data_IF_483965685312
#
_entry.id   IF_483965685312
#
_cell.length_a   1.000
_cell.length_b   1.000
_cell.length_c   1.000
_cell.angle_alpha   90.00
_cell.angle_beta   90.00
_cell.angle_gamma   90.00
#
_symmetry.space_group_name_H-M   'P 1'
#
loop_
_entity.id
_entity.type
_entity.pdbx_description
1 polymer ?
#
# COMPACT_ATOMS: atom_id res chain seq x y z
N UNK A 1 -29.17 -18.04 43.13
CA UNK A 1 -28.82 -17.62 42.23
C UNK A 1 -27.18 -17.53 41.46
N UNK A 2 -26.82 -17.82 40.86
CA UNK A 2 -27.20 -19.10 39.63
C UNK A 2 -25.60 -19.37 38.98
N UNK A 3 -25.16 -20.54 39.24
CA UNK A 3 -24.19 -21.28 38.66
C UNK A 3 -24.68 -21.91 36.95
N UNK A 4 -24.58 -21.15 35.96
CA UNK A 4 -24.62 -21.74 34.98
C UNK A 4 -23.50 -22.95 34.20
N UNK A 5 -24.12 -24.01 34.09
CA UNK A 5 -23.54 -25.10 33.49
C UNK A 5 -24.00 -25.11 31.94
N UNK A 6 -22.54 -24.96 31.45
CA UNK A 6 -22.86 -25.44 29.91
C UNK A 6 -23.14 -26.73 29.86
N UNK A 7 -24.36 -27.62 29.34
CA UNK A 7 -24.38 -28.61 28.46
C UNK A 7 -23.34 -29.32 27.56
N UNK A 8 -23.13 -30.90 27.46
CA UNK A 8 -22.45 -31.29 26.53
C UNK A 8 -23.73 -31.48 25.30
N UNK A 9 -22.68 -31.49 23.90
CA UNK A 9 -23.82 -32.54 23.08
C UNK A 9 -23.90 -31.98 22.01
N UNK A 10 -23.88 -31.37 20.43
CA UNK A 10 -24.90 -32.75 19.64
C UNK A 10 -23.63 -32.44 18.00
N UNK A 11 -23.37 -33.75 17.80
CA UNK A 11 -22.65 -33.66 16.42
C UNK A 11 -23.80 -32.87 15.26
N UNK A 12 -23.36 -32.35 14.37
CA UNK A 12 -24.32 -31.66 13.32
C UNK A 12 -23.03 -31.88 12.57
N UNK A 13 -23.07 -33.04 11.20
CA UNK A 13 -22.37 -32.90 9.94
C UNK A 13 -22.20 -31.93 8.99
N UNK A 14 -20.72 -31.89 8.68
CA UNK A 14 -20.43 -31.68 7.62
C UNK A 14 -21.22 -31.97 6.57
N UNK A 15 -22.20 -31.43 5.48
CA UNK A 15 -22.84 -31.47 4.89
C UNK A 15 -21.85 -30.22 3.46
N UNK A 16 -21.03 -31.38 2.79
CA UNK A 16 -19.57 -30.77 1.71
C UNK A 16 -20.94 -30.34 0.67
N UNK A 17 -20.85 -29.27 0.43
CA UNK A 17 -20.92 -28.27 -0.86
C UNK A 17 -20.08 -28.85 -1.85
N UNK A 18 -20.21 -30.25 -2.75
CA UNK A 18 -18.93 -30.29 -4.16
C UNK A 18 -20.01 -28.99 -4.66
N UNK A 19 -18.84 -28.97 -5.18
CA UNK A 19 -18.57 -27.90 -6.84
C UNK A 19 -18.64 -28.81 -7.90
N UNK A 20 -19.70 -29.05 -8.64
CA UNK A 20 -19.68 -30.04 -9.90
C UNK A 20 -18.57 -29.73 -10.46
N UNK A 21 -17.50 -30.84 -10.78
CA UNK A 21 -16.57 -30.94 -12.00
C UNK A 21 -17.25 -30.85 -13.12
N UNK A 22 -16.81 -30.27 -14.27
CA UNK A 22 -17.20 -30.79 -15.59
C UNK A 22 -16.48 -31.82 -16.12
N UNK A 23 -17.19 -32.12 -16.94
CA UNK A 23 -17.47 -33.65 -17.66
C UNK A 23 -16.11 -33.59 -18.18
N UNK A 24 -15.74 -34.83 -18.08
CA UNK A 24 -14.50 -35.09 -19.13
C UNK A 24 -15.15 -35.80 -20.41
N UNK A 25 -15.13 -35.86 -21.58
CA UNK A 25 -15.87 -36.23 -22.74
C UNK A 25 -14.18 -37.76 -22.91
N UNK A 26 -14.88 -39.26 -22.43
CA UNK A 26 -14.62 -40.31 -22.72
C UNK A 26 -14.31 -40.88 -23.91
N UNK A 27 -12.77 -40.60 -24.25
CA UNK A 27 -12.26 -41.08 -25.43
C UNK A 27 -12.62 -42.67 -26.34
N UNK A 28 -13.77 -42.92 -26.60
CA UNK A 28 -14.09 -44.21 -27.22
C UNK A 28 -15.39 -44.05 -28.32
N UNK A 29 -14.79 -43.73 -29.37
CA UNK A 29 -15.29 -44.71 -30.28
C UNK A 29 -14.97 -44.24 -31.95
N UNK A 30 -14.16 -44.90 -32.27
CA UNK A 30 -13.71 -44.98 -33.93
C UNK A 30 -15.28 -45.08 -34.94
N UNK A 31 -15.13 -44.20 -35.68
CA UNK A 31 -16.35 -44.45 -36.89
C UNK A 31 -15.33 -43.88 -38.21
N UNK A 32 -14.89 -44.56 -39.14
CA UNK A 32 -14.69 -44.37 -40.00
C UNK A 32 -15.87 -43.32 -41.04
N UNK A 33 -16.03 -42.69 -41.20
CA UNK A 33 -16.81 -42.23 -42.37
C UNK A 33 -15.63 -40.93 -43.40
N UNK A 34 -15.70 -41.71 -44.94
CA UNK A 34 -14.83 -41.28 -45.87
C UNK A 34 -16.02 -40.43 -45.77
N UNK A 35 -15.65 -39.04 -46.17
CA UNK A 35 -16.61 -37.91 -47.57
C UNK A 35 -15.54 -37.20 -47.77
N UNK A 36 -15.15 -36.99 -49.11
CA UNK A 36 -14.86 -36.25 -49.83
C UNK A 36 -15.68 -34.90 -50.61
N UNK A 37 -15.14 -33.68 -49.43
CA UNK A 37 -15.98 -33.00 -49.74
C UNK A 37 -15.62 -31.49 -48.75
N UNK A 38 -14.59 -30.39 -50.31
CA UNK A 38 -14.16 -29.19 -49.40
C UNK A 38 -15.30 -28.73 -49.05
N UNK A 39 -15.45 -28.49 -47.90
CA UNK A 39 -16.03 -26.82 -47.59
C UNK A 39 -15.13 -26.06 -46.24
N UNK A 40 -14.22 -25.33 -46.71
CA UNK A 40 -13.54 -24.06 -46.19
C UNK A 40 -14.89 -23.59 -45.17
N UNK A 41 -14.73 -24.34 -43.72
CA UNK A 41 -15.28 -23.88 -42.77
C UNK A 41 -13.92 -23.47 -42.29
N UNK A 42 -14.23 -21.97 -42.07
CA UNK A 42 -12.89 -21.42 -41.74
C UNK A 42 -13.29 -21.22 -39.72
N UNK A 43 -12.55 -22.27 -39.11
CA UNK A 43 -12.48 -21.92 -38.21
C UNK A 43 -12.04 -20.95 -36.94
N UNK A 44 -12.72 -19.46 -37.05
CA UNK A 44 -11.70 -18.71 -36.12
C UNK A 44 -11.92 -19.12 -34.78
N UNK A 45 -10.35 -20.10 -34.87
CA UNK A 45 -9.70 -20.14 -33.56
C UNK A 45 -10.17 -19.03 -32.75
N UNK A 46 -11.24 -18.48 -31.61
CA UNK A 46 -11.22 -18.09 -31.29
C UNK A 46 -10.09 -17.64 -29.66
N UNK A 47 -9.15 -17.46 -30.11
CA UNK A 47 -8.34 -16.87 -28.91
C UNK A 47 -8.85 -16.10 -28.07
N UNK A 48 -8.50 -17.53 -26.70
CA UNK A 48 -8.76 -17.10 -25.17
C UNK A 48 -7.41 -15.84 -24.74
N UNK A 49 -7.80 -14.84 -24.81
CA UNK A 49 -6.80 -13.52 -24.60
C UNK A 49 -6.85 -13.75 -23.27
N UNK A 50 -6.00 -14.39 -22.75
CA UNK A 50 -5.56 -14.63 -21.28
C UNK A 50 -5.07 -13.31 -20.93
N UNK A 51 -6.33 -12.58 -20.31
CA UNK A 51 -4.95 -11.09 -19.49
C UNK A 51 -4.50 -11.41 -18.77
N UNK A 52 -3.08 -11.18 -18.91
CA UNK A 52 -2.30 -11.46 -17.77
C UNK A 52 -2.29 -10.24 -16.71
N UNK A 53 -2.50 -10.37 -15.52
CA UNK A 53 -2.47 -9.63 -14.62
C UNK A 53 -1.59 -8.46 -14.64
N UNK A 54 -1.55 -7.19 -14.35
CA UNK A 54 -0.75 -6.01 -14.51
C UNK A 54 0.39 -6.34 -13.71
N UNK A 55 1.35 -6.19 -14.27
CA UNK A 55 2.76 -6.80 -12.86
C UNK A 55 3.64 -5.38 -12.93
N UNK A 56 4.50 -5.68 -11.95
CA UNK A 56 5.49 -4.44 -11.64
C UNK A 56 6.49 -4.81 -11.22
N UNK A 57 8.01 -3.89 -11.04
CA UNK A 57 9.41 -4.70 -10.82
C UNK A 57 9.94 -3.68 -9.70
N UNK A 58 10.16 -4.50 -8.60
CA UNK A 58 10.83 -3.74 -7.76
C UNK A 58 12.76 -3.35 -7.60
N UNK A 59 12.82 -2.14 -6.83
CA UNK A 59 12.15 -1.32 -6.45
C UNK A 59 11.03 -0.39 -6.77
N UNK A 60 9.86 -0.01 -6.41
CA UNK A 60 9.03 1.02 -7.12
C UNK A 60 9.10 2.40 -6.43
N UNK A 61 9.81 2.83 -5.48
CA UNK A 61 10.46 3.81 -5.08
C UNK A 61 12.31 3.73 -5.66
N UNK A 62 13.01 3.99 -6.18
CA UNK A 62 14.37 4.07 -6.69
C UNK A 62 15.28 5.05 -6.11
N UNK A 63 16.57 4.75 -5.60
CA UNK A 63 17.38 5.83 -4.32
C UNK A 63 17.53 5.59 -3.05
N UNK A 64 17.58 6.30 -2.23
CA UNK A 64 17.66 5.98 -0.95
C UNK A 64 16.58 6.50 -0.43
N UNK A 65 15.53 5.48 0.42
CA UNK A 65 14.05 5.13 0.38
C UNK A 65 14.11 4.52 1.60
N UNK A 66 14.52 4.61 2.54
CA UNK A 66 14.73 3.64 3.66
C UNK A 66 13.10 4.05 4.40
N UNK A 67 12.73 3.03 5.35
CA UNK A 67 11.80 3.28 6.41
C UNK A 67 10.02 3.87 5.72
N UNK A 68 9.57 3.23 4.61
CA UNK A 68 8.79 3.69 4.17
C UNK A 68 7.59 4.09 4.75
N UNK A 69 6.81 5.13 5.51
CA UNK A 69 5.55 5.37 5.86
C UNK A 69 4.52 5.42 4.67
N UNK A 70 3.33 4.71 4.97
CA UNK A 70 2.53 5.04 3.53
C UNK A 70 0.92 4.91 4.41
N UNK A 71 0.02 6.08 3.43
CA UNK A 71 -1.41 6.48 3.57
C UNK A 71 -1.89 6.20 2.49
N UNK A 72 -3.58 5.96 2.41
CA UNK A 72 -4.56 6.50 1.41
C UNK A 72 -5.07 7.50 1.93
N UNK A 73 -5.02 8.86 0.97
CA UNK A 73 -6.34 9.72 1.86
C UNK A 73 -6.96 9.69 0.26
N UNK A 74 -8.46 9.72 0.11
CA UNK A 74 -8.90 9.80 -1.09
C UNK A 74 -8.42 8.57 -1.64
N UNK A 75 -7.78 8.86 -2.96
CA UNK A 75 -7.86 8.64 -4.60
C UNK A 75 -6.35 8.40 -4.34
N UNK A 76 -5.39 8.63 -3.49
CA UNK A 76 -3.81 9.03 -3.26
C UNK A 76 -3.64 8.20 -2.16
N UNK A 77 -2.40 7.68 -2.46
CA UNK A 77 -1.60 7.34 -1.57
C UNK A 77 -0.25 8.43 -1.10
N UNK A 78 0.43 8.39 0.06
CA UNK A 78 1.39 9.36 0.01
C UNK A 78 2.48 8.41 1.09
N UNK A 79 3.42 8.79 0.71
CA UNK A 79 4.40 7.55 1.40
C UNK A 79 5.51 8.88 1.91
N UNK A 80 6.30 8.78 3.04
CA UNK A 80 7.27 9.13 3.21
C UNK A 80 8.58 8.45 3.68
N UNK A 81 9.96 8.84 3.99
CA UNK A 81 10.73 8.02 4.33
C UNK A 81 11.85 8.53 5.28
N UNK A 82 12.87 7.89 5.72
CA UNK A 82 14.14 8.45 6.21
C UNK A 82 14.78 9.54 5.36
N UNK A 83 15.40 10.69 5.90
CA UNK A 83 16.54 11.14 4.82
C UNK A 83 17.91 11.10 5.45
N UNK A 84 18.19 10.33 6.77
CA UNK A 84 19.37 10.97 7.70
C UNK A 84 19.82 12.18 8.00
N UNK A 85 21.08 12.52 6.68
CA UNK A 85 21.80 13.78 6.81
C UNK A 85 21.64 14.76 5.91
N UNK A 86 21.01 13.89 4.90
CA UNK A 86 20.69 15.20 3.42
C UNK A 86 19.30 15.58 3.31
N UNK A 87 19.17 16.45 2.13
CA UNK A 87 17.50 17.22 2.04
C UNK A 87 17.13 16.32 0.57
N UNK A 88 16.39 15.85 0.17
CA UNK A 88 15.58 16.66 1.06
C UNK A 88 14.73 15.77 2.66
N UNK A 89 14.24 16.96 3.59
CA UNK A 89 14.02 15.92 4.56
C UNK A 89 12.72 15.87 5.13
N UNK A 90 12.72 14.16 4.99
CA UNK A 90 11.69 13.60 4.68
C UNK A 90 10.87 13.51 3.46
N UNK A 91 11.47 13.25 2.34
CA UNK A 91 10.81 13.41 1.07
C UNK A 91 9.38 12.73 1.16
N UNK A 92 8.46 13.41 0.59
CA UNK A 92 6.83 13.04 0.64
C UNK A 92 6.97 12.78 -1.10
N UNK A 93 6.30 11.58 -1.17
CA UNK A 93 5.80 11.09 -2.78
C UNK A 93 4.31 10.75 -2.96
N UNK A 94 3.60 10.67 -3.89
CA UNK A 94 2.33 10.46 -4.16
C UNK A 94 2.13 9.37 -4.76
N UNK A 95 1.06 8.63 -5.32
CA UNK A 95 1.22 7.73 -6.09
C UNK A 95 -0.31 7.45 -6.04
N UNK A 96 -0.87 7.07 -7.22
CA UNK A 96 -2.25 6.46 -7.67
C UNK A 96 -2.66 4.74 -7.66
N UNK A 97 -1.60 4.23 -7.77
CA UNK A 97 -1.44 3.08 -7.72
C UNK A 97 -0.62 1.74 -7.28
N UNK A 98 0.26 2.63 -6.46
CA UNK A 98 1.56 1.74 -5.56
C UNK A 98 2.61 1.59 -6.46
N UNK A 99 2.64 1.94 -7.64
CA UNK A 99 3.51 1.25 -8.32
C UNK A 99 4.57 2.81 -8.80
N UNK A 100 3.52 3.45 -9.41
CA UNK A 100 4.10 4.83 -9.91
C UNK A 100 4.01 5.39 -8.95
N UNK A 101 5.58 6.76 -8.47
CA UNK A 101 5.62 7.30 -7.40
C UNK A 101 6.17 8.72 -8.00
N UNK A 102 5.68 10.11 -7.40
CA UNK A 102 6.40 10.93 -7.58
C UNK A 102 6.19 11.79 -6.89
N UNK A 103 7.88 12.87 -6.58
CA UNK A 103 7.87 13.35 -5.03
C UNK A 103 7.48 14.59 -5.33
N UNK A 104 6.27 14.60 -4.34
CA UNK A 104 5.42 16.66 -4.43
C UNK A 104 6.43 17.28 -3.29
N UNK A 105 6.99 16.86 -2.56
CA UNK A 105 7.63 17.80 -1.28
C UNK A 105 8.46 16.95 -0.28
N UNK A 106 8.77 17.70 0.70
CA UNK A 106 9.29 17.03 1.77
C UNK A 106 8.48 17.59 2.89
N UNK A 107 8.96 17.08 4.73
CA UNK A 107 8.48 17.47 5.39
C UNK A 107 8.98 18.86 5.71
N UNK A 108 10.31 19.40 5.95
CA UNK A 108 10.86 20.11 6.04
C UNK A 108 11.52 21.11 4.79
N UNK A 109 11.28 22.19 4.36
CA UNK A 109 12.13 22.91 3.37
C UNK A 109 13.42 22.95 3.51
N UNK A 110 13.78 23.35 4.78
CA UNK A 110 15.37 23.25 5.42
C UNK A 110 15.24 22.78 6.84
N UNK A 111 16.60 22.31 7.29
CA UNK A 111 17.05 21.78 8.66
C UNK A 111 16.45 22.71 9.27
N UNK A 112 16.08 22.21 10.30
CA UNK A 112 15.14 22.87 11.43
C UNK A 112 16.48 23.38 12.24
N UNK A 113 16.49 24.93 13.21
CA UNK A 113 17.50 25.03 13.83
C UNK A 113 17.63 23.97 15.12
N UNK A 114 16.53 23.62 15.70
CA UNK A 114 16.89 23.16 17.18
C UNK A 114 17.50 21.30 16.54
N UNK A 115 17.61 20.98 15.46
CA UNK A 115 17.96 19.74 15.07
C UNK A 115 19.68 19.39 14.76
N UNK A 116 20.71 18.76 14.51
CA UNK A 116 21.69 18.36 13.91
C UNK A 116 21.62 17.61 12.67
N UNK A 117 20.46 16.97 12.66
CA UNK A 117 20.15 15.57 11.50
C UNK A 117 19.69 14.37 12.18
N UNK A 118 20.21 12.86 11.52
CA UNK A 118 19.52 12.22 11.86
C UNK A 118 18.14 12.12 11.38
N UNK A 119 17.90 12.22 10.64
CA UNK A 119 16.16 12.33 10.12
C UNK A 119 15.69 10.66 9.59
N UNK A 120 15.38 9.99 11.22
CA UNK A 120 15.21 8.89 11.24
C UNK A 120 13.43 8.31 10.75
N UNK A 121 13.16 7.28 10.50
CA UNK A 121 12.18 6.50 10.55
C UNK A 121 10.93 7.49 10.67
N UNK A 122 10.09 8.36 9.92
CA UNK A 122 8.81 8.71 9.60
C UNK A 122 7.56 7.75 9.82
N UNK A 123 6.47 8.29 10.43
CA UNK A 123 5.41 7.46 10.81
C UNK A 123 4.67 8.89 9.99
N UNK A 124 3.56 8.78 9.24
CA UNK A 124 2.67 9.88 8.16
C UNK A 124 1.23 9.35 9.20
N UNK A 125 0.14 9.75 9.11
CA UNK A 125 -1.05 9.97 10.13
C UNK A 125 -2.02 10.68 9.24
N UNK A 126 -3.05 11.01 8.72
CA UNK A 126 -3.85 11.61 8.29
C UNK A 126 -5.12 11.61 9.18
N UNK A 127 -5.87 12.64 9.51
CA UNK A 127 -7.31 13.09 10.39
C UNK A 127 -7.87 14.26 9.88
N UNK A 128 -8.99 14.50 9.99
CA UNK A 128 -9.85 15.41 9.90
C UNK A 128 -9.29 16.67 9.22
N UNK A 129 -8.65 16.52 7.46
CA UNK A 129 -7.95 17.15 6.69
C UNK A 129 -6.33 17.67 7.26
N UNK A 130 -6.27 17.11 8.61
CA UNK A 130 -4.40 17.25 8.66
C UNK A 130 -3.87 16.47 8.39
N UNK A 131 -2.46 16.05 7.99
CA UNK A 131 -1.44 15.74 7.66
C UNK A 131 -1.10 15.57 9.23
N UNK A 132 -0.57 14.31 10.18
CA UNK A 132 0.63 14.45 10.96
C UNK A 132 1.41 13.62 10.47
N UNK A 133 2.75 14.11 10.93
CA UNK A 133 4.08 12.93 10.81
C UNK A 133 4.76 12.75 12.16
N UNK A 134 4.87 12.00 12.89
CA UNK A 134 5.58 11.55 13.83
C UNK A 134 7.22 10.97 13.19
N UNK A 135 8.29 11.68 13.68
CA UNK A 135 9.74 11.37 12.94
C UNK A 135 10.14 11.26 14.18
N UNK A 136 11.70 10.80 13.84
CA UNK A 136 12.70 10.93 14.94
C UNK A 136 13.95 12.05 14.33
N UNK A 137 14.54 13.08 14.96
CA UNK A 137 15.91 13.13 14.58
C UNK A 137 16.45 14.00 15.63
N UNK A 138 17.79 14.41 15.60
CA UNK A 138 19.06 14.58 16.65
C UNK A 138 18.96 15.77 17.04
N UNK A 139 18.53 15.95 18.31
CA UNK A 139 18.85 17.75 18.84
C UNK A 139 19.74 18.81 19.24
N UNK A 140 20.63 19.79 18.99
CA UNK A 140 21.33 20.53 19.12
C UNK A 140 22.24 20.43 20.20
N UNK A 141 21.12 20.82 21.37
CA UNK A 141 20.81 20.87 22.49
C UNK A 141 22.04 19.65 23.51
N UNK A 142 22.04 18.64 23.82
CA UNK A 142 21.64 17.22 24.04
C UNK A 142 22.39 16.18 23.46
N UNK A 143 22.27 16.55 21.70
CA UNK A 143 23.12 15.57 21.06
C UNK A 143 21.87 14.10 21.09
N UNK A 144 20.85 14.00 21.56
CA UNK A 144 19.73 13.11 21.69
C UNK A 144 18.60 12.99 20.82
N UNK A 145 19.10 11.90 20.18
CA UNK A 145 17.28 11.69 19.35
C UNK A 145 15.96 11.41 19.96
N UNK A 146 14.70 12.49 19.33
CA UNK A 146 13.70 12.35 20.21
C UNK A 146 12.82 12.16 18.66
N UNK A 147 11.71 11.85 18.79
CA UNK A 147 10.30 11.43 18.73
C UNK A 147 9.66 12.39 18.51
N UNK A 148 9.56 13.77 18.07
CA UNK A 148 8.64 14.83 17.71
C UNK A 148 7.49 14.23 17.10
N UNK A 149 6.50 15.57 16.58
CA UNK A 149 5.66 15.29 15.53
C UNK A 149 5.11 16.75 15.27
N UNK A 150 5.08 16.45 13.43
CA UNK A 150 4.86 17.67 12.87
C UNK A 150 3.57 17.30 12.23
N UNK A 151 2.70 18.60 12.39
CA UNK A 151 1.39 18.67 10.88
C UNK A 151 1.24 19.92 10.27
N UNK A 152 0.19 19.68 9.54
CA UNK A 152 0.07 20.24 8.37
C UNK A 152 -1.52 20.07 7.65
N UNK A 153 -2.61 20.80 8.05
CA UNK A 153 -3.32 20.56 7.76
C UNK A 153 -3.82 21.86 5.66
N UNK A 154 -4.31 20.49 5.18
CA UNK A 154 -4.56 20.55 3.96
C UNK A 154 -6.12 20.73 3.60
N UNK A 155 -6.68 22.01 3.87
CA UNK A 155 -8.06 22.51 2.90
C UNK A 155 -9.04 22.26 1.59
N UNK A 156 -9.59 21.00 2.05
CA UNK A 156 -9.74 20.88 0.35
C UNK A 156 -9.64 19.71 -0.99
N UNK A 157 -8.31 19.67 -0.85
CA UNK A 157 -7.54 19.10 -1.78
C UNK A 157 -6.40 18.31 -0.73
N UNK A 158 -5.82 17.05 -0.98
CA UNK A 158 -4.68 16.38 -0.60
C UNK A 158 -3.50 16.56 -1.01
N UNK A 159 -3.42 17.78 -1.81
CA UNK A 159 -2.22 18.18 -3.26
C UNK A 159 -1.25 19.78 -2.27
N UNK A 160 -1.78 20.08 -0.75
CA UNK A 160 -1.41 20.69 0.12
C UNK A 160 -0.30 20.98 1.13
N UNK A 161 -0.41 19.06 0.61
CA UNK A 161 1.42 18.76 1.75
C UNK A 161 2.57 19.66 1.13
N UNK A 162 2.56 20.95 0.82
CA UNK A 162 3.49 21.47 0.68
C UNK A 162 4.12 22.14 1.74
N UNK A 163 3.96 22.06 2.91
CA UNK A 163 4.51 22.75 4.08
C UNK A 163 3.70 21.75 5.59
N UNK A 164 4.42 21.01 6.07
CA UNK A 164 4.50 20.64 7.19
C UNK A 164 5.00 21.36 8.47
N UNK A 165 4.50 22.36 8.48
CA UNK A 165 5.18 24.14 9.30
C UNK A 165 4.66 24.22 10.80
N UNK A 166 3.40 23.38 11.14
CA UNK A 166 3.09 23.21 12.53
C UNK A 166 3.18 22.50 13.16
N UNK A 167 4.58 23.03 13.68
CA UNK A 167 5.22 21.89 15.71
C UNK A 167 4.65 22.11 16.71
N UNK A 168 3.44 21.41 16.77
CA UNK A 168 3.74 21.39 18.81
C UNK A 168 4.87 20.22 19.08
N UNK A 169 5.62 21.27 19.58
CA UNK A 169 6.59 20.59 20.74
C UNK A 169 5.38 20.12 21.78
N UNK A 170 4.86 18.94 22.54
CA UNK A 170 4.12 18.64 23.11
C UNK A 170 5.77 18.88 24.29
N UNK A 171 5.58 18.94 25.56
CA UNK A 171 6.83 18.84 26.68
C UNK A 171 6.87 17.53 27.23
N UNK A 172 7.50 16.61 26.26
CA UNK A 172 7.79 15.62 27.02
C UNK A 172 8.58 15.73 28.40
N UNK A 173 7.92 15.56 28.99
CA UNK A 173 8.50 15.92 30.90
C UNK A 173 9.85 15.02 31.15
#
# INVERSE_FOLDING_TARGET
>A
MGKGSLPSGCAGDFIGLMIPRPNKPSWTSLLSITCAGLALCGASVASDQESSAPTYQNPVIAGDFADPSIILVGDTYYATGTSSEWAPYYPIYTSKDLVNWEQVGNVFDKMPEWTSGSFWAPEIYHHKDTFFVYYTARRKADNVSRTPMGSSTSPGKPTALRRIARFHSWPVR
#
